data_IF_644448741827
#
_entry.id   IF_644448741827
#
_cell.length_a   1.000
_cell.length_b   1.000
_cell.length_c   1.000
_cell.angle_alpha   90.00
_cell.angle_beta   90.00
_cell.angle_gamma   90.00
#
_symmetry.space_group_name_H-M   'P 1'
#
loop_
_entity.id
_entity.type
_entity.pdbx_description
1 polymer ?
#
# COMPACT_ATOMS: atom_id res chain seq x y z
N UNK A 1 35.87 -23.06 7.18
CA UNK A 1 35.10 -22.20 6.05
C UNK A 1 33.60 -22.39 6.42
N UNK A 2 33.12 -23.85 6.66
CA UNK A 2 31.67 -23.65 7.20
C UNK A 2 31.14 -22.94 8.43
N UNK A 3 31.84 -22.71 9.60
CA UNK A 3 31.56 -21.77 10.80
C UNK A 3 31.35 -20.17 10.35
N UNK A 4 32.17 -20.03 9.15
CA UNK A 4 32.08 -18.47 8.72
C UNK A 4 30.70 -18.68 8.36
N UNK A 5 30.21 -18.83 7.49
CA UNK A 5 28.92 -18.99 6.30
C UNK A 5 28.01 -19.06 7.58
N UNK A 6 28.00 -20.03 8.60
CA UNK A 6 26.99 -20.09 9.59
C UNK A 6 26.96 -18.13 10.70
N UNK A 7 27.67 -18.28 10.45
CA UNK A 7 27.55 -16.54 11.39
C UNK A 7 27.15 -15.53 10.37
N UNK A 8 27.64 -15.78 9.29
CA UNK A 8 27.31 -14.70 8.12
C UNK A 8 25.63 -14.72 8.11
N UNK A 9 24.75 -16.09 7.79
CA UNK A 9 23.66 -16.36 7.74
C UNK A 9 22.59 -15.90 8.93
N UNK A 10 23.50 -16.05 10.24
CA UNK A 10 22.76 -15.67 11.20
C UNK A 10 22.57 -14.28 11.58
N UNK A 11 23.32 -13.55 11.04
CA UNK A 11 23.30 -11.94 10.79
C UNK A 11 22.00 -11.53 10.33
N UNK A 12 21.28 -11.91 8.92
CA UNK A 12 20.62 -11.76 8.08
C UNK A 12 18.85 -12.10 9.06
N UNK A 13 18.89 -12.96 9.86
CA UNK A 13 17.53 -13.51 10.42
C UNK A 13 17.54 -12.26 11.70
N UNK A 14 18.61 -11.49 12.12
CA UNK A 14 18.00 -10.41 13.35
C UNK A 14 18.07 -9.27 13.05
N UNK A 15 17.92 -8.77 11.58
CA UNK A 15 17.08 -7.60 11.76
C UNK A 15 15.66 -7.47 11.90
N UNK A 16 15.48 -6.04 12.71
CA UNK A 16 14.05 -6.22 12.70
C UNK A 16 13.27 -5.62 12.14
N UNK A 17 12.14 -6.57 11.63
CA UNK A 17 10.74 -6.35 10.62
C UNK A 17 10.27 -4.80 11.13
N UNK A 18 10.65 -3.69 10.95
CA UNK A 18 10.06 -2.51 11.55
C UNK A 18 8.97 -2.43 10.33
N UNK A 19 8.01 -2.24 11.12
CA UNK A 19 6.67 -2.26 10.11
C UNK A 19 6.83 -0.91 10.18
N UNK A 20 6.84 0.04 8.55
CA UNK A 20 6.29 1.08 8.74
C UNK A 20 5.13 1.76 8.91
N UNK A 21 5.14 3.01 9.57
CA UNK A 21 3.50 4.18 9.84
C UNK A 21 3.83 5.04 8.98
N UNK A 22 2.85 5.20 8.16
CA UNK A 22 2.18 6.48 7.68
C UNK A 22 1.15 7.39 7.95
N UNK A 23 1.44 8.32 8.06
CA UNK A 23 0.49 9.97 8.15
C UNK A 23 -0.81 9.50 7.17
N UNK A 24 -1.80 9.42 7.56
CA UNK A 24 -3.10 9.57 6.61
C UNK A 24 -3.19 11.14 6.40
N UNK A 25 -4.15 11.14 5.23
CA UNK A 25 -4.97 12.48 5.11
C UNK A 25 -5.70 12.95 6.33
N UNK A 26 -6.62 11.71 6.82
CA UNK A 26 -7.12 11.39 8.07
C UNK A 26 -6.41 11.56 9.17
N UNK A 27 -5.29 12.10 9.84
CA UNK A 27 -4.60 11.81 10.53
C UNK A 27 -4.32 11.43 11.58
N UNK A 28 -4.61 10.02 11.07
CA UNK A 28 -4.51 8.40 11.94
C UNK A 28 -3.43 8.04 11.38
N UNK A 29 -2.23 7.34 12.27
CA UNK A 29 -1.16 6.78 11.70
C UNK A 29 -1.66 4.86 11.27
N UNK A 30 -1.56 4.93 10.58
CA UNK A 30 -1.44 3.32 9.97
C UNK A 30 -0.21 2.32 9.96
N UNK A 31 -0.11 1.45 10.22
CA UNK A 31 1.06 0.53 10.92
C UNK A 31 1.01 -0.20 9.52
N UNK A 32 1.81 -0.40 8.85
CA UNK A 32 2.09 -0.94 7.70
C UNK A 32 2.16 -2.63 7.44
N UNK A 33 2.13 -2.88 8.77
CA UNK A 33 2.99 -4.46 8.78
C UNK A 33 1.95 -5.46 8.19
N UNK A 34 0.96 -5.67 8.14
CA UNK A 34 0.07 -6.18 7.39
C UNK A 34 -0.21 -5.77 5.57
N UNK A 35 0.27 -4.97 4.92
CA UNK A 35 0.27 -4.64 3.77
C UNK A 35 1.33 -5.17 3.00
N UNK A 36 0.95 -5.52 2.09
CA UNK A 36 1.68 -5.71 1.21
C UNK A 36 1.78 -4.41 0.37
N UNK A 37 3.29 -3.58 0.14
CA UNK A 37 3.32 -2.26 -0.53
C UNK A 37 4.64 -2.39 -1.36
N UNK A 38 4.06 -1.55 -2.49
CA UNK A 38 5.10 -1.74 -3.66
C UNK A 38 4.88 -0.06 -4.22
N UNK A 39 6.17 0.59 -4.35
CA UNK A 39 6.89 1.83 -5.11
C UNK A 39 6.38 1.65 -6.61
N UNK A 40 5.55 2.65 -7.15
CA UNK A 40 5.00 2.71 -8.72
C UNK A 40 6.50 3.83 -9.09
N UNK A 41 6.95 3.00 -9.73
CA UNK A 41 7.62 3.74 -10.87
C UNK A 41 7.37 4.13 -12.38
N UNK A 42 6.06 3.19 -12.64
CA UNK A 42 5.29 3.66 -14.42
C UNK A 42 4.27 4.75 -14.23
N UNK A 43 4.20 5.22 -13.08
CA UNK A 43 2.75 6.23 -12.62
C UNK A 43 3.73 7.87 -12.52
N UNK A 44 3.04 8.85 -12.92
CA UNK A 44 3.39 9.88 -12.14
C UNK A 44 2.43 10.31 -11.26
N UNK A 45 1.22 9.67 -11.28
CA UNK A 45 0.06 10.07 -10.38
C UNK A 45 0.65 9.41 -8.78
N UNK A 46 0.33 7.88 -9.24
CA UNK A 46 0.59 6.89 -7.99
C UNK A 46 2.28 6.54 -7.70
N UNK A 47 2.51 6.87 -6.57
CA UNK A 47 3.73 7.10 -5.94
C UNK A 47 3.73 5.62 -5.30
N UNK A 48 3.11 4.55 -4.57
CA UNK A 48 2.85 4.01 -4.07
C UNK A 48 1.55 3.44 -3.55
N UNK A 49 1.43 1.92 -3.87
CA UNK A 49 0.29 0.84 -3.38
C UNK A 49 0.87 0.01 -2.23
N UNK A 50 0.08 -0.26 -1.12
CA UNK A 50 -0.06 -0.57 -0.07
C UNK A 50 -1.02 -1.54 0.12
N UNK A 51 -1.56 -2.89 -0.03
CA UNK A 51 -2.84 -3.66 0.43
C UNK A 51 -2.39 -4.27 1.28
N UNK A 52 -3.63 -4.26 1.91
CA UNK A 52 -3.90 -5.60 3.07
C UNK A 52 -4.83 -6.29 2.47
N UNK A 53 -4.84 -7.80 1.68
CA UNK A 53 -5.81 -8.64 1.46
C UNK A 53 -6.90 -8.92 2.24
N UNK A 54 -6.44 -8.72 3.79
CA UNK A 54 -7.41 -9.58 4.78
C UNK A 54 -8.31 -8.79 5.09
N UNK A 55 -8.02 -7.23 5.44
CA UNK A 55 -8.79 -6.10 5.61
C UNK A 55 -9.16 -5.66 4.57
N UNK A 56 -8.97 -5.77 2.84
CA UNK A 56 -9.55 -4.93 1.65
C UNK A 56 -9.31 -4.02 1.72
N UNK A 57 -8.03 -3.44 2.42
CA UNK A 57 -7.44 -2.30 2.73
C UNK A 57 -6.60 -1.31 1.76
N UNK A 58 -6.97 -0.73 1.37
CA UNK A 58 -5.85 -0.18 0.24
C UNK A 58 -5.43 1.32 0.33
N UNK A 59 -4.39 1.08 0.28
CA UNK A 59 -3.65 2.64 0.56
C UNK A 59 -2.67 3.38 -0.42
N UNK A 60 -3.17 4.15 -1.09
CA UNK A 60 -2.33 4.46 -2.12
C UNK A 60 -1.88 5.96 -1.97
N UNK A 61 -0.38 6.07 -2.38
CA UNK A 61 0.59 7.56 -1.95
C UNK A 61 0.34 8.41 -3.54
N UNK A 62 -0.46 9.63 -2.92
CA UNK A 62 -0.30 10.94 -4.34
C UNK A 62 0.55 12.07 -3.77
N UNK A 63 1.25 12.27 -4.76
CA UNK A 63 2.06 13.69 -4.29
C UNK A 63 2.56 13.82 -2.78
N UNK A 64 2.90 12.58 -2.30
CA UNK A 64 3.44 12.31 -0.44
C UNK A 64 2.70 12.55 0.27
N UNK A 65 1.10 12.42 0.00
CA UNK A 65 -0.26 12.70 0.91
C UNK A 65 -0.56 10.83 0.69
N UNK A 66 -0.69 10.11 2.00
CA UNK A 66 -1.71 8.83 1.71
C UNK A 66 -2.92 8.43 2.36
N UNK A 67 -3.71 7.98 0.91
CA UNK A 67 -4.99 8.29 1.27
C UNK A 67 -5.51 6.83 1.58
N UNK A 68 -6.14 6.14 2.57
CA UNK A 68 -6.81 5.24 2.93
C UNK A 68 -7.98 4.52 2.17
N UNK A 69 -8.14 3.58 1.19
CA UNK A 69 -9.33 2.96 0.87
C UNK A 69 -10.02 1.95 1.16
N UNK A 70 -11.07 2.15 1.85
CA UNK A 70 -11.37 0.50 3.01
C UNK A 70 -12.73 -0.22 1.90
N UNK A 71 -12.28 -1.74 1.73
CA UNK A 71 -13.37 -2.29 0.86
C UNK A 71 -13.07 -2.55 -0.64
N UNK A 72 -12.11 -2.53 -0.41
CA UNK A 72 -11.56 -2.46 -2.47
C UNK A 72 -10.84 -3.67 -2.32
N UNK A 73 -12.04 -4.76 -3.05
CA UNK A 73 -11.31 -5.85 -3.46
C UNK A 73 -9.93 -6.55 -4.07
N UNK A 74 -9.54 -7.21 -4.55
CA UNK A 74 -8.00 -8.03 -4.47
C UNK A 74 -8.06 -7.28 -6.42
N UNK A 75 -9.34 -7.88 -7.30
CA UNK A 75 -9.38 -8.23 -7.97
C UNK A 75 -9.19 -6.59 -8.98
N UNK A 76 -9.99 -5.40 -7.95
CA UNK A 76 -9.45 -4.12 -8.47
C UNK A 76 -8.50 -4.01 -8.31
N UNK A 77 -7.83 -4.41 -6.65
CA UNK A 77 -6.53 -4.16 -7.16
C UNK A 77 -5.32 -4.50 -8.01
N UNK A 78 -5.40 -5.61 -8.49
CA UNK A 78 -4.82 -6.14 -9.54
C UNK A 78 -4.99 -5.80 -11.36
N UNK A 79 -6.10 -4.80 -10.86
CA UNK A 79 -6.45 -4.30 -12.14
C UNK A 79 -5.85 -3.30 -12.18
N UNK A 80 -5.76 -2.29 -10.82
CA UNK A 80 -4.91 -0.89 -10.67
C UNK A 80 -3.65 -1.30 -11.13
N UNK A 81 -2.94 -2.53 -10.55
CA UNK A 81 -1.11 -2.75 -10.63
C UNK A 81 -1.13 -2.83 -12.35
N UNK A 82 -1.93 -3.53 -13.15
CA UNK A 82 -1.97 -3.77 -14.57
C UNK A 82 -2.39 -2.91 -15.35
N UNK A 83 -2.94 -1.73 -14.92
CA UNK A 83 -3.13 -0.74 -15.79
C UNK A 83 -2.72 0.06 -17.31
N UNK A 84 -2.72 0.31 -18.10
CA UNK A 84 -1.74 0.95 -18.85
C UNK A 84 -1.78 2.14 -18.44
N UNK A 85 -2.63 2.90 -17.76
CA UNK A 85 -2.77 4.21 -17.36
C UNK A 85 -3.05 4.04 -15.80
N UNK A 86 -2.10 3.72 -14.91
CA UNK A 86 -2.66 3.59 -13.73
C UNK A 86 -3.47 4.50 -12.77
N UNK A 87 -3.15 5.90 -12.71
CA UNK A 87 -3.49 7.52 -12.56
C UNK A 87 -5.30 6.98 -13.56
N UNK A 88 -5.22 6.82 -14.51
CA UNK A 88 -6.93 6.99 -15.15
C UNK A 88 -7.27 6.04 -14.62
N UNK A 89 -7.04 4.63 -14.27
CA UNK A 89 -8.30 3.55 -13.91
C UNK A 89 -8.67 4.00 -12.28
N UNK A 90 -7.37 4.30 -11.40
CA UNK A 90 -7.65 5.19 -9.65
C UNK A 90 -8.28 6.11 -10.23
N UNK A 91 -8.50 7.23 -10.77
CA UNK A 91 -9.30 8.25 -10.84
C UNK A 91 -10.86 8.01 -11.43
N UNK A 92 -11.00 7.06 -12.19
CA UNK A 92 -12.13 6.21 -12.70
C UNK A 92 -13.27 5.50 -11.64
N UNK A 93 -12.48 4.57 -10.90
CA UNK A 93 -12.96 2.85 -10.58
C UNK A 93 -12.43 3.22 -9.11
N UNK A 94 -11.76 3.91 -8.53
CA UNK A 94 -11.58 3.86 -6.90
C UNK A 94 -11.12 5.59 -6.45
N UNK A 95 -11.09 6.01 -7.07
CA UNK A 95 -11.33 7.93 -6.36
C UNK A 95 -12.40 8.09 -5.86
N UNK A 96 -12.29 8.49 -4.48
CA UNK A 96 -13.94 9.18 -4.08
C UNK A 96 -14.33 10.35 -4.70
N UNK A 97 -15.68 10.35 -5.17
CA UNK A 97 -16.12 11.85 -5.49
C UNK A 97 -16.73 12.20 -4.57
N UNK A 98 -17.40 11.89 -3.51
CA UNK A 98 -18.33 12.42 -2.69
C UNK A 98 -18.04 11.58 -1.67
N UNK A 99 -18.50 12.43 -0.09
CA UNK A 99 -18.79 11.69 1.23
C UNK A 99 -19.98 10.41 1.46
N UNK A 100 -19.63 9.77 1.41
CA UNK A 100 -20.13 8.27 1.20
C UNK A 100 -19.95 7.37 0.80
N UNK A 101 -18.86 7.83 -0.79
CA UNK A 101 -18.57 6.79 -1.80
C UNK A 101 -18.31 5.56 -1.07
N UNK A 102 -18.13 4.38 -2.65
CA UNK A 102 -17.73 3.33 -2.37
C UNK A 102 -16.99 2.66 -1.37
N UNK A 103 -15.74 3.78 -1.39
CA UNK A 103 -14.32 3.02 -0.77
C UNK A 103 -14.08 3.99 0.59
N UNK A 104 -15.18 4.68 0.98
CA UNK A 104 -14.87 5.41 2.15
C UNK A 104 -15.05 4.63 3.40
N UNK A 105 -13.93 5.07 4.27
CA UNK A 105 -13.92 4.14 5.17
C UNK A 105 -14.79 3.92 6.32
N UNK A 106 -15.23 5.13 6.57
CA UNK A 106 -16.41 5.50 7.47
C UNK A 106 -15.68 5.31 8.75
N UNK A 107 -16.45 6.36 9.31
CA UNK A 107 -15.87 6.63 11.16
C UNK A 107 -16.13 5.46 11.86
#
# INVERSE_FOLDING_TARGET
>A
MVRALALLLAQFAAAPIVSETIETGERRPIDLATFECRDISRSTVLQRVCYDRAQQNLIIAINGTYDRYCGVDSDTVDRLLGAPSMGQFFNRNIRRQDVGSRYDCGG
#
